data_IF_418165859574
#
_entry.id   IF_418165859574
#
_cell.length_a   1.000
_cell.length_b   1.000
_cell.length_c   1.000
_cell.angle_alpha   90.00
_cell.angle_beta   90.00
_cell.angle_gamma   90.00
#
_symmetry.space_group_name_H-M   'P 1'
#
loop_
_entity.id
_entity.type
_entity.pdbx_description
1 polymer ?
#
# COMPACT_ATOMS: atom_id res chain seq x y z
N UNK A 1 -66.30 -3.29 12.50
CA UNK A 1 -64.93 -3.19 13.38
C UNK A 1 -63.78 -4.25 12.84
N UNK A 2 -62.61 -3.66 12.96
CA UNK A 2 -61.70 -4.36 13.13
C UNK A 2 -61.24 -5.53 11.48
N UNK A 3 -60.09 -5.42 10.85
CA UNK A 3 -59.22 -4.63 10.65
C UNK A 3 -57.72 -5.57 9.58
N UNK A 4 -57.03 -5.33 8.66
CA UNK A 4 -55.95 -5.88 8.48
C UNK A 4 -55.47 -7.11 7.33
N UNK A 5 -54.96 -7.57 6.69
CA UNK A 5 -53.93 -6.48 5.73
C UNK A 5 -53.37 -7.40 4.81
N UNK A 6 -52.74 -6.17 3.75
CA UNK A 6 -52.49 -6.53 2.52
C UNK A 6 -50.69 -7.02 2.65
N UNK A 7 -50.51 -7.90 2.49
CA UNK A 7 -48.73 -8.84 2.02
C UNK A 7 -48.47 -8.55 1.09
N UNK A 8 -47.42 -7.61 1.43
CA UNK A 8 -46.89 -6.91 0.16
C UNK A 8 -45.56 -8.05 -0.91
N UNK A 9 -45.45 -8.21 -1.93
CA UNK A 9 -44.18 -8.96 -2.68
C UNK A 9 -43.09 -8.24 -2.48
N UNK A 10 -42.60 -8.83 -1.45
CA UNK A 10 -40.85 -8.53 -1.19
C UNK A 10 -39.98 -8.87 -2.63
N UNK A 11 -39.83 -8.66 -3.90
CA UNK A 11 -38.72 -8.65 -4.68
C UNK A 11 -37.47 -7.47 -3.83
N UNK A 12 -36.41 -9.28 -3.44
CA UNK A 12 -35.51 -8.77 -3.03
C UNK A 12 -34.55 -8.26 -4.48
N UNK A 13 -34.43 -7.13 -4.75
CA UNK A 13 -33.53 -6.55 -5.89
C UNK A 13 -32.40 -6.12 -4.65
N UNK A 14 -31.14 -6.82 -4.61
CA UNK A 14 -30.14 -7.02 -3.67
C UNK A 14 -29.64 -5.25 -4.65
N UNK A 15 -29.61 -4.08 -4.25
CA UNK A 15 -29.35 -2.96 -4.60
C UNK A 15 -28.37 -2.97 -4.38
N UNK A 16 -26.70 -3.24 -4.70
CA UNK A 16 -25.69 -3.03 -4.04
C UNK A 16 -25.64 -1.13 -3.71
N UNK A 17 -25.63 -0.70 -2.72
CA UNK A 17 -25.68 0.60 -2.72
C UNK A 17 -24.09 0.56 -2.87
N UNK A 18 -23.46 0.84 -4.20
CA UNK A 18 -21.92 1.95 -3.93
C UNK A 18 -22.40 3.25 -3.33
N UNK A 19 -22.75 3.37 -1.78
CA UNK A 19 -21.93 4.66 -1.31
C UNK A 19 -20.49 4.51 -1.88
N UNK A 20 -20.33 6.30 -2.10
CA UNK A 20 -18.80 6.64 -2.45
C UNK A 20 -18.00 5.90 -1.10
N UNK A 21 -17.33 5.19 -1.89
CA UNK A 21 -16.50 4.27 -0.56
C UNK A 21 -15.00 5.54 -0.67
N UNK A 22 -14.95 6.11 0.43
CA UNK A 22 -13.84 7.55 0.48
C UNK A 22 -12.34 6.06 0.70
N UNK A 23 -11.50 6.59 -0.09
CA UNK A 23 -10.02 5.95 0.19
C UNK A 23 -9.86 5.87 1.26
N UNK A 24 -9.51 4.12 2.06
CA UNK A 24 -9.07 4.09 3.22
C UNK A 24 -7.61 3.36 2.92
N UNK A 25 -6.87 3.06 3.66
CA UNK A 25 -5.52 1.86 4.13
C UNK A 25 -6.13 0.69 3.23
N UNK A 26 -5.87 -0.17 2.58
CA UNK A 26 -5.47 -1.27 1.86
C UNK A 26 -4.60 -2.07 2.53
N UNK A 27 -2.82 -1.41 2.49
CA UNK A 27 -2.18 -2.18 2.99
C UNK A 27 -1.09 -0.93 3.75
N UNK A 28 -0.17 -1.61 4.67
CA UNK A 28 0.99 -0.68 5.39
C UNK A 28 1.94 -1.79 5.53
N UNK A 29 2.94 -1.35 4.71
CA UNK A 29 4.05 -2.46 5.38
C UNK A 29 4.81 -2.05 6.58
N UNK A 30 4.50 -1.26 7.51
CA UNK A 30 5.31 -1.29 8.30
C UNK A 30 5.23 0.42 9.01
N UNK A 31 5.56 0.67 10.51
CA UNK A 31 5.36 1.82 10.85
C UNK A 31 6.79 2.49 10.47
N UNK A 32 6.87 4.02 10.26
CA UNK A 32 8.10 4.71 9.92
C UNK A 32 8.58 5.08 10.91
N UNK A 33 7.80 5.35 12.19
CA UNK A 33 8.65 5.72 13.26
C UNK A 33 7.91 5.11 14.77
N UNK A 34 8.52 4.94 15.49
CA UNK A 34 7.84 4.72 17.01
C UNK A 34 6.65 5.34 17.61
N UNK A 35 5.87 5.05 18.55
CA UNK A 35 5.24 6.17 19.45
C UNK A 35 5.73 7.56 19.60
N UNK A 36 7.11 7.74 19.82
CA UNK A 36 8.03 8.95 20.24
C UNK A 36 8.24 9.70 19.22
N UNK A 37 7.82 8.91 17.75
CA UNK A 37 7.61 10.25 16.64
C UNK A 37 9.28 9.67 16.05
N UNK A 38 10.12 8.82 16.31
CA UNK A 38 11.66 8.25 16.17
C UNK A 38 11.47 6.89 15.60
N UNK A 39 12.31 7.01 14.46
CA UNK A 39 13.14 5.88 13.97
C UNK A 39 14.35 6.01 14.16
N UNK A 40 14.15 4.72 15.45
CA UNK A 40 15.95 4.31 15.72
C UNK A 40 16.75 3.80 15.54
N UNK A 41 17.89 4.25 14.65
CA UNK A 41 18.55 3.05 14.38
C UNK A 41 19.12 2.00 15.65
N UNK A 42 18.94 0.84 16.02
CA UNK A 42 19.74 0.11 17.13
C UNK A 42 20.56 -0.98 16.39
N UNK A 43 21.92 -0.85 17.78
CA UNK A 43 22.90 -1.44 17.58
C UNK A 43 22.70 -3.07 17.38
N UNK A 44 23.43 -3.67 16.38
CA UNK A 44 24.73 -3.18 15.32
C UNK A 44 24.37 -2.80 14.24
N UNK A 45 22.95 -2.43 13.78
CA UNK A 45 23.03 -2.33 12.71
C UNK A 45 24.12 -0.64 12.00
N UNK A 46 23.93 -0.11 11.00
CA UNK A 46 24.66 0.75 10.34
C UNK A 46 24.10 1.70 9.78
N UNK A 47 23.18 1.31 9.48
CA UNK A 47 22.54 1.71 7.65
C UNK A 47 21.22 2.59 8.20
N UNK A 48 21.42 4.19 8.31
CA UNK A 48 20.40 4.90 8.47
C UNK A 48 19.10 5.33 7.24
N UNK A 49 19.32 4.89 6.03
CA UNK A 49 18.82 4.67 5.07
C UNK A 49 18.83 4.54 3.94
N UNK A 50 18.47 3.80 3.00
CA UNK A 50 18.83 3.28 1.82
C UNK A 50 19.16 4.47 0.54
N UNK A 51 19.52 4.72 -0.38
CA UNK A 51 19.63 5.83 -1.27
C UNK A 51 18.14 5.42 -2.02
N UNK A 52 17.33 5.91 -2.15
CA UNK A 52 16.43 6.00 -3.58
C UNK A 52 15.82 7.52 -4.35
N UNK A 53 17.41 7.77 -4.73
CA UNK A 53 17.66 9.09 -5.40
C UNK A 53 17.16 8.88 -7.05
N UNK A 54 16.45 9.10 -7.76
CA UNK A 54 16.12 9.02 -9.10
C UNK A 54 17.40 9.51 -9.69
N UNK A 55 17.71 10.71 -9.56
CA UNK A 55 18.65 11.34 -10.23
C UNK A 55 20.19 10.84 -10.45
N UNK A 56 20.31 10.04 -9.54
CA UNK A 56 21.11 8.61 -8.78
C UNK A 56 20.75 7.43 -9.60
N UNK A 57 19.84 7.05 -10.03
CA UNK A 57 19.67 5.89 -10.63
C UNK A 57 19.44 5.28 -9.46
N UNK A 58 19.04 5.45 -8.35
CA UNK A 58 18.87 4.54 -6.81
C UNK A 58 17.30 4.28 -7.05
N UNK A 59 16.90 3.21 -6.40
CA UNK A 59 15.58 3.60 -6.18
C UNK A 59 15.90 1.77 -5.48
N UNK A 60 14.17 1.95 -4.29
CA UNK A 60 13.70 0.57 -3.97
C UNK A 60 12.65 -0.10 -4.07
N UNK A 61 12.57 -1.06 -3.22
CA UNK A 61 11.41 -2.00 -3.76
C UNK A 61 10.70 -2.67 -2.32
N UNK A 62 9.86 -3.25 -2.52
CA UNK A 62 9.31 -4.03 -1.04
C UNK A 62 7.74 -4.85 -1.67
N UNK A 63 7.90 -5.63 -1.25
CA UNK A 63 6.69 -6.78 -1.88
C UNK A 63 5.05 -6.77 -0.77
N UNK A 64 4.40 -6.83 -1.41
CA UNK A 64 2.87 -6.75 -1.00
C UNK A 64 2.01 -8.08 -1.62
N UNK A 65 0.98 -8.32 -1.01
CA UNK A 65 0.14 -9.52 -0.96
C UNK A 65 -1.44 -9.00 -1.46
N UNK A 66 -1.92 -9.24 -2.36
CA UNK A 66 -3.57 -9.18 -2.65
C UNK A 66 -4.33 -10.37 -2.07
N UNK A 67 -4.94 -10.66 -1.21
CA UNK A 67 -5.41 -12.27 -1.13
C UNK A 67 -6.22 -12.75 -2.07
N UNK A 68 -6.64 -13.65 -1.99
CA UNK A 68 -7.32 -14.23 -3.10
C UNK A 68 -9.06 -13.70 -3.16
N UNK A 69 -9.47 -13.93 -3.78
CA UNK A 69 -11.16 -13.41 -3.48
C UNK A 69 -10.98 -11.41 -3.39
N UNK A 70 -10.28 -10.77 -3.25
CA UNK A 70 -10.25 -9.38 -3.10
C UNK A 70 -9.69 -8.84 -4.28
N UNK A 71 -10.09 -7.71 -4.64
CA UNK A 71 -9.52 -6.33 -5.79
C UNK A 71 -9.56 -5.32 -5.36
N UNK A 72 -8.43 -4.94 -5.50
CA UNK A 72 -7.95 -3.41 -5.09
C UNK A 72 -8.47 -1.86 -6.04
N UNK A 73 -8.71 -1.06 -6.17
CA UNK A 73 -8.43 -0.35 -6.42
C UNK A 73 -7.99 0.88 -6.27
N UNK A 74 -6.87 0.98 -6.47
CA UNK A 74 -5.83 1.96 -5.63
C UNK A 74 -5.98 3.55 -6.55
N UNK A 75 -5.31 4.51 -5.75
CA UNK A 75 -5.67 5.73 -5.74
C UNK A 75 -4.32 6.77 -5.14
N UNK A 76 -3.97 5.59 -3.91
CA UNK A 76 -2.90 6.94 -3.69
C UNK A 76 -1.53 6.10 -3.26
N UNK A 77 -0.38 6.21 -3.43
CA UNK A 77 1.02 5.66 -2.58
C UNK A 77 1.93 6.44 -1.58
N UNK A 78 1.65 6.37 -0.58
CA UNK A 78 2.26 6.87 0.28
C UNK A 78 3.88 5.86 0.29
N UNK A 79 5.07 7.04 0.57
CA UNK A 79 6.48 6.87 0.16
C UNK A 79 6.87 7.67 1.41
N UNK A 80 8.34 7.19 2.24
CA UNK A 80 8.65 7.87 2.99
C UNK A 80 10.34 8.28 2.95
N UNK A 81 10.69 9.36 3.14
CA UNK A 81 11.81 9.11 3.26
C UNK A 81 12.16 10.56 4.14
N UNK A 82 13.72 10.74 3.80
CA UNK A 82 14.33 12.14 4.62
C UNK A 82 15.18 12.71 3.66
N UNK A 83 15.69 13.97 3.55
CA UNK A 83 16.98 14.60 3.30
C UNK A 83 17.63 15.13 4.14
N UNK A 84 18.75 14.75 4.25
CA UNK A 84 19.66 15.46 5.64
C UNK A 84 19.70 16.38 5.75
N UNK A 85 19.13 17.58 6.81
CA UNK A 85 19.71 18.67 6.96
C UNK A 85 18.29 19.56 6.49
N UNK A 86 17.08 18.65 6.12
CA UNK A 86 16.06 19.29 5.88
C UNK A 86 15.11 19.90 6.64
N UNK A 87 14.24 20.81 6.78
CA UNK A 87 13.58 21.76 7.69
C UNK A 87 12.37 22.26 7.21
N UNK A 88 12.29 22.00 5.98
CA UNK A 88 10.82 21.38 5.75
C UNK A 88 10.51 19.99 4.55
N UNK A 89 9.09 19.80 4.16
CA UNK A 89 8.84 18.69 3.23
C UNK A 89 10.05 19.42 1.88
N UNK A 90 10.91 18.64 1.44
CA UNK A 90 11.51 18.63 -0.17
C UNK A 90 11.40 17.93 -1.67
N UNK A 91 10.10 16.73 -1.21
CA UNK A 91 10.26 15.89 -2.15
C UNK A 91 9.25 16.04 -3.56
N UNK A 92 9.83 16.26 -4.85
CA UNK A 92 9.20 17.01 -5.58
C UNK A 92 8.37 16.24 -6.47
N UNK A 93 9.06 14.98 -6.69
CA UNK A 93 8.25 14.01 -7.37
C UNK A 93 8.85 12.46 -6.65
N UNK A 94 7.78 11.49 -7.10
CA UNK A 94 7.63 9.65 -7.24
C UNK A 94 7.83 9.24 -8.65
N UNK A 95 8.93 8.48 -8.28
CA UNK A 95 8.51 7.97 -9.68
C UNK A 95 8.43 6.09 -9.34
N UNK A 96 7.84 5.35 -9.75
CA UNK A 96 6.99 4.00 -9.18
C UNK A 96 6.95 3.20 -10.16
N UNK A 97 6.55 2.30 -9.87
CA UNK A 97 6.35 0.55 -11.05
C UNK A 97 5.64 -0.59 -9.84
N UNK A 98 4.83 -1.01 -10.26
CA UNK A 98 4.21 -2.27 -10.11
C UNK A 98 4.18 -3.02 -10.19
N UNK A 99 4.97 -4.24 -10.03
CA UNK A 99 5.66 -5.65 -10.76
C UNK A 99 4.68 -6.41 -10.00
N UNK A 100 4.12 -7.40 -10.68
CA UNK A 100 3.60 -9.23 -10.64
C UNK A 100 4.35 -9.73 -10.43
N UNK A 101 4.76 -10.59 -9.85
CA UNK A 101 5.89 -11.07 -9.50
C UNK A 101 7.12 -10.30 -9.11
N UNK A 102 8.22 -11.05 -9.66
CA UNK A 102 9.82 -10.61 -9.06
C UNK A 102 9.83 -9.55 -9.79
N UNK A 103 10.57 -8.84 -8.41
CA UNK A 103 10.57 -6.94 -9.09
C UNK A 103 11.79 -6.95 -10.23
N UNK A 104 12.82 -7.85 -10.55
CA UNK A 104 13.85 -8.07 -11.53
C UNK A 104 13.16 -8.54 -13.15
N UNK A 105 12.26 -9.41 -12.94
CA UNK A 105 11.67 -10.27 -13.67
C UNK A 105 10.11 -10.20 -14.17
N UNK A 106 9.48 -9.87 -13.28
CA UNK A 106 7.98 -9.54 -13.19
C UNK A 106 7.45 -8.29 -14.63
N UNK A 107 6.25 -8.65 -14.19
CA UNK A 107 5.52 -7.85 -15.50
C UNK A 107 4.86 -6.23 -14.56
N UNK A 108 5.45 -5.50 -15.01
CA UNK A 108 4.82 -3.98 -14.83
C UNK A 108 3.74 -4.02 -15.38
N UNK A 109 2.39 -4.24 -13.72
CA UNK A 109 1.18 -3.73 -14.07
C UNK A 109 0.55 -2.47 -14.08
N UNK A 110 1.33 -1.69 -13.54
CA UNK A 110 1.07 -0.44 -13.04
C UNK A 110 2.54 0.77 -12.98
N UNK A 111 2.72 1.89 -13.47
CA UNK A 111 3.81 2.68 -13.38
C UNK A 111 3.11 4.28 -13.13
N UNK A 112 4.41 4.78 -12.88
CA UNK A 112 4.28 6.48 -13.13
C UNK A 112 4.87 7.38 -12.51
N UNK A 113 5.00 8.37 -12.84
CA UNK A 113 5.94 9.45 -11.61
C UNK A 113 4.95 10.53 -11.82
N UNK A 114 4.54 10.85 -10.48
CA UNK A 114 3.59 11.70 -9.26
C UNK A 114 4.62 12.52 -9.05
N UNK A 115 4.20 13.89 -9.49
CA UNK A 115 4.29 15.29 -8.63
C UNK A 115 3.51 15.39 -7.12
N UNK A 116 5.15 15.73 -6.36
CA UNK A 116 4.41 15.73 -4.96
C UNK A 116 4.63 17.06 -4.40
N UNK A 117 3.53 17.45 -4.44
CA UNK A 117 3.14 18.80 -3.73
C UNK A 117 3.19 19.70 -2.29
N UNK A 118 2.86 18.06 -1.27
CA UNK A 118 2.40 18.58 0.02
C UNK A 118 3.20 16.95 0.83
N UNK A 119 3.69 17.10 2.10
CA UNK A 119 3.88 15.87 2.48
C UNK A 119 4.13 16.64 4.10
N UNK A 120 3.38 15.12 5.01
CA UNK A 120 3.65 15.75 6.40
C UNK A 120 4.82 14.94 7.00
N UNK A 121 5.43 15.70 7.80
CA UNK A 121 6.75 15.56 9.07
C UNK A 121 5.97 14.18 9.77
N UNK A 122 6.47 12.65 9.64
CA UNK A 122 6.20 11.66 10.24
C UNK A 122 6.94 11.69 11.34
N UNK A 123 8.21 12.45 11.31
CA UNK A 123 9.54 12.11 12.73
C UNK A 123 10.62 12.19 12.22
N UNK A 124 11.69 11.51 13.50
CA UNK A 124 13.09 11.07 12.47
C UNK A 124 13.53 10.52 12.93
N UNK A 125 14.32 10.30 12.08
CA UNK A 125 15.67 9.30 11.91
C UNK A 125 16.75 9.60 12.56
N UNK A 126 16.95 8.84 13.78
CA UNK A 126 18.39 9.09 14.93
C UNK A 126 18.94 7.58 15.14
N UNK A 127 19.86 8.07 16.10
CA UNK A 127 20.61 6.89 16.63
C UNK A 127 20.47 6.33 17.69
N UNK A 128 20.71 5.64 18.53
CA UNK A 128 20.40 5.75 20.33
C UNK A 128 21.35 6.67 20.62
N UNK A 129 22.19 7.41 20.25
CA UNK A 129 22.82 8.34 20.79
C UNK A 129 22.65 9.86 20.60
N UNK A 130 21.74 9.96 19.49
CA UNK A 130 21.12 11.02 18.90
C UNK A 130 19.59 11.50 19.32
N UNK A 131 18.82 10.75 20.22
CA UNK A 131 17.58 10.72 19.98
C UNK A 131 16.95 12.19 20.03
N UNK A 132 17.19 13.51 20.12
CA UNK A 132 17.41 14.61 19.91
C UNK A 132 17.20 15.37 18.74
N UNK A 133 18.11 14.80 18.07
CA UNK A 133 18.72 14.84 16.70
C UNK A 133 17.18 15.56 15.34
N UNK A 134 17.40 16.38 14.83
CA UNK A 134 16.44 16.48 14.14
C UNK A 134 16.49 17.01 12.50
N UNK A 135 17.77 16.68 12.35
CA UNK A 135 18.15 16.76 10.84
C UNK A 135 17.88 16.25 10.02
N UNK A 136 17.08 15.34 9.85
CA UNK A 136 16.92 13.91 9.13
C UNK A 136 15.21 13.42 9.56
N UNK A 137 14.32 14.66 9.65
CA UNK A 137 13.05 14.86 9.65
C UNK A 137 12.24 13.56 8.33
N UNK A 138 11.84 12.93 8.47
CA UNK A 138 11.27 12.14 7.98
C UNK A 138 9.59 12.42 7.31
N UNK A 139 9.21 12.43 6.31
CA UNK A 139 8.59 13.24 5.55
C UNK A 139 7.75 12.23 4.40
N UNK A 140 6.64 12.35 4.58
CA UNK A 140 5.48 11.08 4.13
C UNK A 140 5.16 12.18 2.56
N UNK A 141 5.72 11.46 1.62
CA UNK A 141 5.53 11.63 0.01
C UNK A 141 4.60 10.81 -0.29
N UNK A 142 2.98 11.87 -0.28
CA UNK A 142 1.68 11.30 -1.17
C UNK A 142 2.21 11.31 -2.72
N UNK A 143 1.53 9.97 -3.13
CA UNK A 143 1.93 10.13 -4.54
C UNK A 143 0.02 9.49 -4.93
N UNK A 144 -0.40 10.70 -5.45
CA UNK A 144 -2.12 11.01 -5.94
C UNK A 144 -1.66 10.10 -7.81
N UNK A 145 -1.87 9.11 -7.29
CA UNK A 145 -2.15 8.36 -8.76
C UNK A 145 -3.29 8.02 -9.55
N UNK A 146 -3.57 7.92 -10.82
CA UNK A 146 -4.76 7.43 -11.63
C UNK A 146 -5.28 6.35 -11.11
N UNK A 147 -6.22 6.11 -10.84
CA UNK A 147 -6.74 4.92 -10.12
C UNK A 147 -6.44 4.03 -11.02
N UNK A 148 -5.93 2.76 -10.58
CA UNK A 148 -5.75 1.38 -11.05
C UNK A 148 -6.79 0.42 -10.45
N UNK A 149 -6.42 -0.98 -10.86
CA UNK A 149 -7.01 -2.32 -10.28
C UNK A 149 -6.08 -3.20 -10.36
N UNK A 150 -5.88 -3.58 -9.16
CA UNK A 150 -4.88 -4.97 -8.89
C UNK A 150 -6.30 -6.01 -8.31
N UNK A 151 -6.23 -7.27 -8.72
CA UNK A 151 -6.62 -8.55 -8.12
C UNK A 151 -5.85 -9.12 -7.13
N UNK A 152 -6.29 -10.20 -7.02
CA UNK A 152 -5.38 -11.14 -5.64
C UNK A 152 -3.91 -11.07 -6.90
N UNK A 153 -2.90 -11.58 -6.03
CA UNK A 153 -1.63 -11.28 -6.54
C UNK A 153 -0.18 -11.11 -5.41
N UNK A 154 0.49 -11.71 -5.67
CA UNK A 154 1.80 -11.45 -5.47
C UNK A 154 2.72 -10.17 -6.15
N UNK A 155 2.72 -9.09 -5.51
CA UNK A 155 3.46 -7.75 -5.77
C UNK A 155 4.69 -7.29 -5.69
N UNK A 156 5.04 -6.09 -6.41
CA UNK A 156 6.58 -5.40 -5.67
C UNK A 156 5.92 -4.24 -5.88
N UNK A 157 6.73 -3.33 -5.16
CA UNK A 157 5.96 -1.80 -5.68
C UNK A 157 7.34 -1.59 -5.20
N UNK A 158 8.36 -1.12 -6.63
CA UNK A 158 9.11 -0.19 -6.53
C UNK A 158 9.29 1.09 -6.77
N UNK A 159 9.95 1.90 -5.96
CA UNK A 159 10.08 3.35 -6.09
C UNK A 159 10.91 4.47 -5.90
N UNK A 160 11.28 5.67 -6.59
CA UNK A 160 12.53 6.67 -5.94
C UNK A 160 11.95 7.72 -5.73
N UNK A 161 12.71 8.91 -5.55
CA UNK A 161 12.32 9.97 -4.87
C UNK A 161 12.81 11.42 -5.59
N UNK A 162 12.66 11.92 -6.33
CA UNK A 162 13.30 13.83 -6.54
C UNK A 162 13.17 14.67 -5.41
N UNK A 163 14.28 14.73 -5.02
CA UNK A 163 14.52 15.70 -3.84
C UNK A 163 14.98 16.98 -3.91
N UNK A 164 14.24 18.14 -3.31
CA UNK A 164 15.16 19.43 -3.78
C UNK A 164 16.79 19.24 -3.28
N UNK A 165 17.13 18.96 -1.65
CA UNK A 165 18.36 19.04 -1.35
C UNK A 165 19.45 18.21 -1.95
N UNK A 166 20.28 18.71 -1.31
CA UNK A 166 21.77 17.21 -1.97
C UNK A 166 22.02 16.07 -1.28
N UNK A 167 21.58 16.02 0.00
CA UNK A 167 21.38 14.55 0.65
C UNK A 167 20.30 13.96 0.19
N UNK A 168 20.47 12.98 -0.37
CA UNK A 168 19.31 12.01 -0.19
C UNK A 168 18.12 12.22 -1.38
N UNK A 169 17.27 11.97 -1.70
CA UNK A 169 16.34 11.45 -1.03
C UNK A 169 16.82 10.11 -0.08
N UNK A 170 16.48 9.73 1.03
CA UNK A 170 16.83 8.53 1.62
C UNK A 170 15.43 7.76 2.07
N UNK A 171 15.69 6.47 1.44
CA UNK A 171 14.41 5.82 2.45
C UNK A 171 14.56 4.83 3.91
N UNK A 172 14.59 5.27 4.97
CA UNK A 172 14.35 4.38 5.98
C UNK A 172 13.60 3.22 5.81
N UNK A 173 14.32 2.06 6.55
CA UNK A 173 13.63 1.21 7.28
C UNK A 173 12.66 1.14 7.96
N UNK A 174 11.57 -0.20 8.83
CA UNK A 174 10.36 0.06 9.61
C UNK A 174 11.10 0.40 10.83
N UNK A 175 10.42 1.14 11.66
CA UNK A 175 10.88 1.52 12.88
C UNK A 175 10.98 0.26 13.93
N UNK A 176 10.61 -0.71 13.56
CA UNK A 176 10.09 -1.91 14.44
C UNK A 176 11.32 -3.14 14.04
N UNK A 177 11.79 -2.24 12.99
CA UNK A 177 13.74 -2.78 12.70
C UNK A 177 13.04 -4.61 12.37
N UNK A 178 11.88 -5.27 12.10
CA UNK A 178 11.54 -6.32 11.12
C UNK A 178 12.80 -7.01 10.51
N UNK A 179 12.89 -8.02 10.30
CA UNK A 179 13.73 -8.72 9.16
C UNK A 179 12.97 -8.77 7.90
N UNK A 180 13.49 -8.90 6.45
CA UNK A 180 12.16 -8.74 5.32
C UNK A 180 13.20 -9.09 4.52
N UNK A 181 12.73 -8.79 3.12
CA UNK A 181 12.90 -9.26 1.94
C UNK A 181 13.16 -7.72 0.70
N UNK A 182 13.31 -6.39 1.44
CA UNK A 182 13.05 -5.21 0.61
C UNK A 182 14.71 -5.12 -0.12
N UNK A 183 14.31 -4.53 -1.47
CA UNK A 183 15.54 -4.56 -2.16
C UNK A 183 16.04 -3.07 -2.71
N UNK A 184 17.12 -3.13 -3.14
CA UNK A 184 17.59 -1.36 -3.39
C UNK A 184 18.62 -2.27 -4.89
N UNK A 185 18.10 -1.31 -5.81
CA UNK A 185 18.36 -1.47 -7.36
C UNK A 185 19.53 0.34 -6.93
N UNK A 186 21.07 0.25 -7.10
CA UNK A 186 21.57 1.27 -7.50
C UNK A 186 22.30 1.52 -9.11
N UNK A 187 22.22 2.87 -9.29
CA UNK A 187 22.78 3.23 -10.64
C UNK A 187 22.23 2.53 -11.88
N UNK A 188 21.01 2.26 -11.46
CA UNK A 188 20.25 1.85 -12.54
C UNK A 188 20.38 0.16 -12.88
N UNK A 189 20.87 -0.46 -11.81
CA UNK A 189 20.73 -2.04 -11.87
C UNK A 189 19.99 -2.89 -11.40
N UNK A 190 20.22 -3.80 -11.11
CA UNK A 190 19.13 -4.86 -10.44
C UNK A 190 19.04 -4.50 -8.97
N UNK A 191 17.92 -5.02 -9.12
CA UNK A 191 17.32 -4.72 -7.20
C UNK A 191 17.80 -6.49 -6.93
N UNK A 192 18.54 -5.81 -5.86
CA UNK A 192 19.01 -6.89 -4.69
C UNK A 192 18.72 -6.75 -3.30
N UNK A 193 18.51 -8.02 -2.57
CA UNK A 193 18.43 -7.85 -0.76
C UNK A 193 19.15 -6.80 -0.31
N UNK A 194 18.73 -5.95 0.24
CA UNK A 194 19.92 -5.28 0.53
C UNK A 194 19.50 -5.45 2.39
N UNK A 195 20.90 -5.35 2.84
CA UNK A 195 21.52 -6.13 3.52
C UNK A 195 22.01 -4.43 4.99
N UNK A 196 21.89 -4.76 6.20
CA UNK A 196 22.72 -3.30 6.76
C UNK A 196 23.89 -4.07 7.08
N UNK A 197 24.91 -3.17 6.85
CA UNK A 197 26.38 -3.63 7.13
C UNK A 197 26.82 -4.03 8.23
N UNK A 198 26.20 -3.62 9.32
CA UNK A 198 26.74 -3.75 10.58
C UNK A 198 26.18 -4.84 11.10
N UNK A 199 24.94 -5.31 11.06
CA UNK A 199 24.17 -6.31 11.55
C UNK A 199 24.01 -7.51 10.87
N UNK A 200 24.24 -7.30 9.25
CA UNK A 200 24.38 -8.91 8.24
C UNK A 200 22.83 -8.80 8.28
N UNK A 201 21.37 -8.22 9.09
CA UNK A 201 20.31 -8.41 8.76
C UNK A 201 19.56 -7.30 7.74
N UNK A 202 18.51 -8.44 6.70
CA UNK A 202 17.42 -7.54 6.03
C UNK A 202 16.84 -7.02 6.67
N UNK A 203 15.91 -6.22 5.95
CA UNK A 203 14.51 -5.30 6.69
C UNK A 203 13.53 -4.76 5.75
N UNK A 204 12.57 -4.43 6.13
CA UNK A 204 11.58 -4.16 5.33
C UNK A 204 11.18 -2.49 4.97
N UNK A 205 10.93 -2.04 4.31
CA UNK A 205 10.85 -0.74 4.46
C UNK A 205 8.98 0.31 4.23
N UNK A 206 8.92 1.17 4.70
CA UNK A 206 7.96 1.65 5.26
C UNK A 206 6.93 1.67 3.81
N UNK A 207 6.16 1.90 3.19
CA UNK A 207 5.02 2.44 2.60
C UNK A 207 3.65 2.11 2.60
N UNK A 208 2.94 2.83 2.34
CA UNK A 208 1.20 2.87 2.22
C UNK A 208 0.83 2.58 0.93
N UNK A 209 -0.42 1.30 0.80
CA UNK A 209 -1.36 1.36 -0.39
C UNK A 209 -2.60 1.98 -0.04
N UNK A 210 -3.40 3.11 -0.40
CA UNK A 210 -4.41 3.53 -0.49
C UNK A 210 -5.81 3.52 -1.31
N UNK A 211 -6.76 3.40 -1.33
CA UNK A 211 -7.80 3.08 -2.53
C UNK A 211 -8.97 2.23 -1.41
N UNK A 212 -10.14 1.92 -2.42
CA UNK A 212 -11.36 1.26 -2.24
C UNK A 212 -10.95 -0.72 -2.10
N UNK A 213 -11.05 -0.98 -1.55
CA UNK A 213 -11.14 -2.85 -1.78
C UNK A 213 -12.33 -3.10 -1.73
N UNK A 214 -12.51 -4.02 -3.41
CA UNK A 214 -13.51 -4.48 -3.21
C UNK A 214 -13.64 -6.41 -3.37
N UNK A 215 -14.63 -6.53 -2.33
CA UNK A 215 -14.49 -8.05 -2.06
C UNK A 215 -15.03 -9.01 -3.79
N UNK A 216 -14.73 -10.01 -3.96
CA UNK A 216 -14.88 -10.57 -5.32
C UNK A 216 -15.69 -11.92 -4.76
N UNK A 217 -16.88 -12.08 -4.71
CA UNK A 217 -17.52 -13.42 -3.97
C UNK A 217 -16.66 -14.40 -4.80
N UNK A 218 -16.46 -15.36 -3.98
CA UNK A 218 -16.02 -16.64 -4.63
C UNK A 218 -16.67 -17.82 -5.62
N UNK A 219 -16.58 -17.77 -6.80
CA UNK A 219 -17.73 -18.99 -7.50
C UNK A 219 -19.07 -19.64 -6.80
N UNK A 220 -18.06 -20.39 -5.71
CA UNK A 220 -19.69 -21.37 -4.85
C UNK A 220 -20.54 -20.32 -4.59
N UNK A 221 -20.01 -19.10 -3.76
CA UNK A 221 -21.21 -18.19 -3.69
C UNK A 221 -21.96 -17.53 -4.58
N UNK A 222 -21.69 -17.11 -5.65
CA UNK A 222 -22.78 -17.42 -6.92
C UNK A 222 -23.05 -18.63 -7.32
N UNK A 223 -22.85 -19.85 -6.84
CA UNK A 223 -23.66 -21.14 -7.26
C UNK A 223 -24.96 -21.07 -6.64
N UNK A 224 -24.55 -20.72 -5.20
CA UNK A 224 -25.01 -20.88 -3.98
C UNK A 224 -26.61 -19.79 -4.38
N UNK A 225 -25.91 -18.55 -4.54
CA UNK A 225 -27.33 -17.16 -4.73
C UNK A 225 -28.01 -18.33 -5.99
N UNK A 226 -27.55 -18.95 -7.44
CA UNK A 226 -28.08 -18.79 -8.26
C UNK A 226 -29.32 -20.28 -7.92
N UNK A 227 -28.33 -21.28 -6.94
CA UNK A 227 -29.20 -22.79 -6.49
C UNK A 227 -30.59 -22.21 -5.48
N UNK A 228 -30.09 -20.85 -4.81
CA UNK A 228 -31.03 -20.17 -3.85
C UNK A 228 -32.45 -19.87 -4.86
N UNK A 229 -31.79 -18.88 -5.44
CA UNK A 229 -32.91 -18.33 -6.47
C UNK A 229 -33.74 -19.57 -7.47
N UNK A 230 -33.20 -20.85 -8.11
CA UNK A 230 -33.67 -21.13 -8.32
C UNK A 230 -35.01 -22.07 -7.39
N UNK A 231 -34.67 -22.26 -6.53
CA UNK A 231 -34.94 -22.97 -5.13
C UNK A 231 -36.51 -21.89 -5.01
N UNK A 232 -36.42 -20.68 -4.97
CA UNK A 232 -37.60 -19.50 -4.63
C UNK A 232 -38.42 -19.61 -6.03
N UNK A 233 -37.95 -19.81 -6.67
CA UNK A 233 -38.74 -19.51 -8.27
C UNK A 233 -39.80 -20.65 -8.54
N UNK A 234 -38.60 -21.96 -8.14
CA UNK A 234 -40.01 -23.37 -7.86
C UNK A 234 -40.66 -23.15 -6.78
N UNK A 235 -40.40 -22.68 -5.62
CA UNK A 235 -41.82 -22.66 -4.58
C UNK A 235 -42.76 -21.55 -5.21
N UNK A 236 -42.21 -20.27 -5.85
CA UNK A 236 -43.39 -19.51 -6.27
C UNK A 236 -44.58 -19.91 -7.14
N UNK A 237 -43.63 -20.62 -7.98
CA UNK A 237 -44.81 -21.82 -9.14
C UNK A 237 -45.40 -22.87 -8.44
N UNK A 238 -45.28 -23.41 -7.91
CA UNK A 238 -45.96 -24.67 -6.91
C UNK A 238 -46.77 -24.08 -6.19
N UNK A 239 -46.59 -22.47 -5.55
CA UNK A 239 -47.63 -21.90 -5.06
C UNK A 239 -48.78 -21.25 -6.01
N UNK A 240 -48.28 -21.01 -7.04
CA UNK A 240 -49.65 -20.41 -8.61
C UNK A 240 -50.35 -21.24 -9.24
N UNK A 241 -49.81 -22.35 -8.99
CA UNK A 241 -50.55 -24.43 -9.86
C UNK A 241 -51.04 -24.23 -8.75
N UNK A 242 -51.50 -24.28 -7.10
CA UNK A 242 -52.16 -24.96 -5.94
C UNK A 242 -53.24 -23.67 -5.83
N UNK A 243 -54.02 -23.24 -6.63
CA UNK A 243 -54.87 -22.03 -6.27
C UNK A 243 -55.59 -22.37 -7.64
#
# INVERSE_FOLDING_TARGET
MKRFALLTLAAAAAAISAGAAQAAELYNNGPVVDSSGKSVLTSPSTTLGLGNQTSAGNSVADDFTIAAGSSWNISSLDFFGYQTGSTSFTFQQATWAIHLGDANTGTIVASGVTSLTNGGLQGYRVTATTLTNTQRGIYKAQADVTDFTLGAGHYWLSWSLTGSLASGPWQPPTSDARTGNAMQAVTGGAYATWTDTGSGLTGELPFVINGVAAAVPEPSSYALMLAGAAVMLGVARRRRNAR
#
